data_IF_444016714291
#
_entry.id   IF_444016714291
#
_cell.length_a   1.000
_cell.length_b   1.000
_cell.length_c   1.000
_cell.angle_alpha   90.00
_cell.angle_beta   90.00
_cell.angle_gamma   90.00
#
_symmetry.space_group_name_H-M   'P 1'
#
loop_
_entity.id
_entity.type
_entity.pdbx_description
1 polymer ?
#
# COMPACT_ATOMS: atom_id res chain seq x y z
N UNK A 1 11.23 7.74 -22.16
CA UNK A 1 11.29 7.88 -19.80
C UNK A 1 12.36 6.98 -19.14
N UNK A 2 12.43 5.91 -19.94
CA UNK A 2 13.72 5.70 -18.85
C UNK A 2 15.27 5.90 -19.15
N UNK A 3 15.52 6.60 -20.58
CA UNK A 3 16.84 7.49 -20.42
C UNK A 3 17.16 8.18 -19.14
N UNK A 4 16.46 8.92 -18.91
CA UNK A 4 16.85 9.94 -17.78
C UNK A 4 16.71 9.54 -16.21
N UNK A 5 16.57 8.26 -15.99
CA UNK A 5 16.70 7.84 -14.58
C UNK A 5 18.23 7.14 -14.89
N UNK A 6 18.43 6.25 -15.88
CA UNK A 6 19.73 5.94 -16.06
C UNK A 6 20.82 6.87 -16.36
N UNK A 7 20.65 8.20 -16.87
CA UNK A 7 21.24 9.01 -17.14
C UNK A 7 21.95 9.53 -15.69
N UNK A 8 21.20 9.55 -14.65
CA UNK A 8 21.00 9.74 -13.69
C UNK A 8 21.88 9.13 -12.17
N UNK A 9 22.16 7.51 -12.98
CA UNK A 9 22.42 6.35 -12.59
C UNK A 9 21.51 5.59 -11.04
N UNK A 10 19.92 5.27 -11.67
CA UNK A 10 19.05 5.74 -10.95
C UNK A 10 18.30 4.23 -12.09
N UNK A 11 19.08 2.93 -11.62
CA UNK A 11 18.48 1.56 -12.73
C UNK A 11 16.73 2.04 -12.55
N UNK A 12 16.44 1.80 -13.98
CA UNK A 12 14.73 1.27 -14.39
C UNK A 12 14.30 0.32 -13.87
N UNK A 13 13.67 0.30 -12.68
CA UNK A 13 13.37 -0.96 -11.60
C UNK A 13 11.88 -1.37 -12.43
N UNK A 14 11.77 -1.19 -13.26
CA UNK A 14 10.25 -1.65 -13.99
C UNK A 14 9.40 -2.30 -13.30
N UNK A 15 10.03 -4.13 -13.39
CA UNK A 15 9.05 -5.06 -12.73
C UNK A 15 8.99 -4.95 -10.92
N UNK A 16 10.03 -3.66 -10.33
CA UNK A 16 9.65 -3.94 -8.77
C UNK A 16 8.53 -2.65 -9.02
N UNK A 17 8.60 -1.71 -10.05
CA UNK A 17 7.45 -0.66 -9.90
C UNK A 17 5.77 -1.38 -9.82
N UNK A 18 6.23 -1.92 -10.63
CA UNK A 18 4.66 -3.37 -11.37
C UNK A 18 4.39 -3.83 -10.25
N UNK A 19 5.43 -4.82 -10.07
CA UNK A 19 4.95 -5.46 -8.08
C UNK A 19 4.25 -4.62 -7.28
N UNK A 20 4.80 -3.51 -7.15
CA UNK A 20 4.52 -2.96 -5.85
C UNK A 20 3.10 -2.24 -6.38
N UNK A 21 2.81 -1.75 -7.62
CA UNK A 21 1.20 -1.27 -7.99
C UNK A 21 0.26 -2.26 -7.89
N UNK A 22 0.89 -3.63 -8.21
CA UNK A 22 -0.41 -4.77 -8.25
C UNK A 22 -0.29 -4.68 -6.65
N UNK A 23 0.76 -5.01 -5.88
CA UNK A 23 0.60 -5.10 -4.69
C UNK A 23 0.14 -4.55 -3.89
N UNK A 24 -0.20 -3.43 -3.89
CA UNK A 24 -0.96 -2.22 -3.43
C UNK A 24 -3.00 -2.26 -3.57
N UNK A 25 -2.96 -2.53 -4.92
CA UNK A 25 -3.87 -2.87 -5.16
C UNK A 25 -4.99 -3.61 -4.46
N UNK A 26 -4.23 -4.79 -4.22
CA UNK A 26 -4.40 -5.99 -3.22
C UNK A 26 -4.67 -6.41 -2.04
N UNK A 27 -3.55 -5.28 -1.62
CA UNK A 27 -3.29 -5.14 -0.21
C UNK A 27 -2.99 -3.49 0.55
N UNK A 28 -3.68 -3.23 1.46
CA UNK A 28 -3.89 -1.63 2.09
C UNK A 28 -2.53 -1.65 2.33
N UNK A 29 -1.95 0.02 2.41
CA UNK A 29 -1.17 0.32 2.73
C UNK A 29 0.21 0.17 3.40
N UNK A 30 -0.86 0.18 4.78
CA UNK A 30 -0.35 -0.29 6.08
C UNK A 30 0.27 -1.58 6.54
N UNK A 31 -0.47 -2.74 5.55
CA UNK A 31 0.32 -4.00 5.38
C UNK A 31 1.73 -4.14 4.50
N UNK A 32 1.25 -3.11 3.13
CA UNK A 32 2.43 -3.30 3.02
C UNK A 32 3.46 -2.79 3.09
N UNK A 33 3.45 -1.70 3.85
CA UNK A 33 4.72 -1.08 4.76
C UNK A 33 5.37 -2.32 5.34
N UNK A 34 4.73 -3.24 6.16
CA UNK A 34 4.84 -4.24 7.32
C UNK A 34 5.84 -5.40 6.04
N UNK A 35 4.68 -5.47 5.41
CA UNK A 35 5.65 -6.73 4.64
C UNK A 35 6.66 -6.35 3.65
N UNK A 36 6.84 -5.25 3.21
CA UNK A 36 8.37 -5.03 2.84
C UNK A 36 9.37 -3.89 3.54
N UNK A 37 8.68 -3.87 4.52
CA UNK A 37 10.23 -2.78 5.55
C UNK A 37 10.11 -1.68 5.07
N UNK A 38 9.20 -1.11 4.48
CA UNK A 38 8.92 0.57 4.11
C UNK A 38 8.56 1.33 5.02
N UNK A 39 8.90 2.91 5.05
CA UNK A 39 7.75 3.33 5.69
C UNK A 39 6.39 3.98 5.26
N UNK A 40 5.34 3.96 5.99
CA UNK A 40 3.92 3.80 5.75
C UNK A 40 3.49 4.75 4.89
N UNK A 41 4.70 6.19 5.23
CA UNK A 41 4.53 7.00 4.17
C UNK A 41 4.92 7.23 2.95
N UNK A 42 5.52 6.23 2.48
CA UNK A 42 6.16 6.07 1.42
C UNK A 42 5.11 5.60 0.38
N UNK A 43 4.50 3.98 1.86
CA UNK A 43 3.32 2.74 1.20
C UNK A 43 1.88 3.92 0.76
N UNK A 44 1.74 4.71 1.43
CA UNK A 44 0.68 5.73 1.41
C UNK A 44 0.98 6.41 0.17
N UNK A 45 1.86 6.92 -0.26
CA UNK A 45 1.97 8.07 -1.58
C UNK A 45 1.66 7.12 -2.60
N UNK A 46 1.90 5.56 -2.70
CA UNK A 46 2.28 4.79 -3.79
C UNK A 46 0.74 3.69 -3.89
N UNK A 47 -0.18 4.08 -2.71
CA UNK A 47 -1.45 3.72 -2.69
C UNK A 47 -2.11 4.91 -3.43
N UNK A 48 -1.82 6.13 -3.28
CA UNK A 48 -2.44 7.29 -3.86
C UNK A 48 -2.20 7.16 -5.53
N UNK A 49 -0.92 7.04 -5.84
CA UNK A 49 -0.44 6.61 -7.67
C UNK A 49 -1.50 5.26 -8.13
N UNK A 50 -1.34 4.21 -7.28
CA UNK A 50 -2.73 3.09 -7.70
C UNK A 50 -3.60 3.54 -7.59
N UNK A 51 -4.26 4.70 -7.43
CA UNK A 51 -5.14 4.99 -6.80
C UNK A 51 -6.48 4.08 -6.22
N UNK A 52 -5.82 3.30 -5.21
CA UNK A 52 -6.22 1.96 -4.35
C UNK A 52 -7.20 2.16 -2.98
N UNK A 53 -8.53 1.92 -3.33
CA UNK A 53 -9.08 2.05 -2.43
C UNK A 53 -9.35 0.99 -1.48
N UNK A 54 -9.20 1.39 -0.33
CA UNK A 54 -9.26 0.30 0.88
C UNK A 54 -10.54 0.37 1.88
N UNK A 55 -11.50 1.34 1.53
CA UNK A 55 -12.61 2.05 2.17
C UNK A 55 -13.42 0.50 2.68
N UNK A 56 -13.46 -0.49 2.01
CA UNK A 56 -14.57 -1.59 2.65
C UNK A 56 -13.67 -2.27 3.44
N UNK A 57 -12.26 -2.58 3.27
CA UNK A 57 -11.80 -3.00 4.52
C UNK A 57 -11.79 -2.30 6.02
N UNK A 58 -11.51 -1.07 5.61
CA UNK A 58 -12.18 -0.03 6.77
C UNK A 58 -13.01 -0.61 7.39
N UNK A 59 -14.05 -0.24 6.61
CA UNK A 59 -15.43 -0.24 7.18
C UNK A 59 -16.01 -1.92 7.86
N UNK A 60 -15.43 -3.01 7.47
CA UNK A 60 -15.70 -4.02 7.98
C UNK A 60 -13.91 -4.16 9.22
N UNK A 61 -13.03 -3.64 9.62
CA UNK A 61 -12.38 -3.71 10.42
C UNK A 61 -13.09 -3.00 11.59
N UNK A 62 -13.68 -1.66 11.42
CA UNK A 62 -14.43 -0.76 12.53
C UNK A 62 -15.27 -1.32 13.18
N UNK A 63 -16.23 -2.11 12.19
CA UNK A 63 -17.21 -2.97 12.12
C UNK A 63 -17.05 -4.07 13.01
N UNK A 64 -16.17 -4.83 13.12
CA UNK A 64 -15.10 -6.18 13.72
C UNK A 64 -14.92 -5.74 15.13
N UNK A 65 -14.35 -3.83 15.35
CA UNK A 65 -13.59 -3.41 16.37
C UNK A 65 -15.20 -3.42 17.57
N UNK A 66 -16.28 -3.06 16.80
CA UNK A 66 -17.03 -2.66 18.03
C UNK A 66 -18.19 -3.88 18.12
N UNK A 67 -18.23 -4.50 17.11
CA UNK A 67 -18.93 -5.94 18.12
C UNK A 67 -18.13 -6.66 18.71
N UNK A 68 -16.76 -6.96 19.24
CA UNK A 68 -15.70 -7.11 19.77
C UNK A 68 -16.32 -6.66 21.21
N UNK A 69 -16.33 -5.48 20.73
CA UNK A 69 -16.13 -4.67 22.57
C UNK A 69 -17.62 -4.37 23.06
N UNK A 70 -18.70 -4.45 22.33
CA UNK A 70 -19.99 -5.16 22.84
C UNK A 70 -20.06 -5.78 23.45
N UNK A 71 -19.41 -7.04 22.88
CA UNK A 71 -19.60 -8.45 23.97
C UNK A 71 -19.17 -9.02 25.10
N UNK A 72 -17.59 -7.64 25.54
CA UNK A 72 -16.79 -7.88 26.73
C UNK A 72 -17.88 -6.81 27.63
N UNK A 73 -18.69 -6.12 27.07
CA UNK A 73 -19.42 -5.14 28.52
C UNK A 73 -21.01 -6.18 29.14
#
# INVERSE_FOLDING_TARGET
MSSLLNDHGLPTLSARNTAMMTTISDVNATVVADLFGISQITAHAWARYAQASWIAYLAARAACCTAWTSALR
#
